data_IF_065348528364
#
_entry.id   IF_065348528364
#
_cell.length_a   1.000
_cell.length_b   1.000
_cell.length_c   1.000
_cell.angle_alpha   90.00
_cell.angle_beta   90.00
_cell.angle_gamma   90.00
#
_symmetry.space_group_name_H-M   'P 1'
#
loop_
_entity.id
_entity.type
_entity.pdbx_description
1 polymer ?
#
# COMPACT_ATOMS: atom_id res chain seq x y z
N UNK A 1 -17.88 23.34 12.22
CA UNK A 1 -18.34 21.79 11.49
C UNK A 1 -17.53 20.78 11.86
N UNK A 2 -17.68 19.74 12.50
CA UNK A 2 -16.58 19.04 12.63
C UNK A 2 -16.35 18.05 11.72
N UNK A 3 -14.90 18.58 11.18
CA UNK A 3 -14.27 17.90 10.07
C UNK A 3 -14.34 16.21 10.55
N UNK A 4 -14.72 15.43 10.65
CA UNK A 4 -14.66 14.11 10.57
C UNK A 4 -13.66 13.49 9.94
N UNK A 5 -12.01 14.24 9.61
CA UNK A 5 -11.07 13.55 8.88
C UNK A 5 -10.90 11.75 9.05
N UNK A 6 -11.67 11.68 7.73
CA UNK A 6 -12.15 10.32 7.33
C UNK A 6 -10.26 9.45 7.03
N UNK A 7 -9.96 8.53 7.88
CA UNK A 7 -9.02 7.79 7.61
C UNK A 7 -8.62 7.65 5.99
N UNK A 8 -8.02 8.31 5.26
CA UNK A 8 -7.42 8.74 4.42
C UNK A 8 -6.77 7.31 3.50
N UNK A 9 -6.63 6.41 4.69
CA UNK A 9 -6.03 4.84 4.27
C UNK A 9 -6.83 3.71 4.43
N UNK A 10 -6.34 2.92 3.33
CA UNK A 10 -7.62 1.65 3.18
C UNK A 10 -6.25 0.13 3.50
N UNK A 11 -7.47 -0.73 3.86
CA UNK A 11 -6.24 -2.09 4.22
C UNK A 11 -5.63 -2.35 2.74
N UNK A 12 -4.58 -3.06 2.45
CA UNK A 12 -4.38 -3.29 0.86
C UNK A 12 -5.00 -5.10 0.96
N UNK A 13 -5.40 -5.30 -0.15
CA UNK A 13 -6.24 -6.46 -0.77
C UNK A 13 -6.63 -6.71 -2.01
N UNK A 14 -7.38 -8.04 -2.42
CA UNK A 14 -7.18 -8.17 -3.97
C UNK A 14 -7.46 -7.46 -4.84
N UNK A 15 -8.73 -6.19 -4.60
CA UNK A 15 -9.10 -5.49 -5.61
C UNK A 15 -8.13 -4.80 -5.62
N UNK A 16 -7.24 -3.79 -4.66
CA UNK A 16 -6.32 -3.18 -4.74
C UNK A 16 -5.39 -3.56 -5.64
N UNK A 17 -4.74 -4.48 -5.51
CA UNK A 17 -3.79 -5.08 -6.28
C UNK A 17 -3.90 -5.40 -7.69
N UNK A 18 -5.03 -5.98 -7.80
CA UNK A 18 -5.80 -6.25 -9.48
C UNK A 18 -6.09 -5.14 -9.80
N UNK A 19 -6.79 -3.45 -9.14
CA UNK A 19 -6.58 -2.59 -9.92
C UNK A 19 -5.16 -1.90 -10.29
N UNK A 20 -4.34 -2.05 -9.58
CA UNK A 20 -2.76 -1.34 -9.70
C UNK A 20 -2.46 -2.70 -11.03
N UNK A 21 -2.52 -3.47 -10.90
CA UNK A 21 -2.26 -4.69 -12.40
C UNK A 21 -3.13 -4.32 -13.19
N UNK A 22 -4.09 -3.65 -13.44
CA UNK A 22 -4.57 -2.82 -14.49
C UNK A 22 -4.36 -1.59 -15.11
N UNK A 23 -3.73 -0.99 -14.19
CA UNK A 23 -2.89 0.49 -14.26
C UNK A 23 -1.43 0.57 -14.73
N UNK A 24 -0.94 -0.80 -15.17
CA UNK A 24 0.21 -1.13 -15.20
C UNK A 24 1.34 -0.32 -14.44
N UNK A 25 0.57 -0.82 -12.89
CA UNK A 25 2.25 -0.63 -11.89
C UNK A 25 2.78 -2.29 -11.63
N UNK A 26 3.96 -1.24 -11.78
CA UNK A 26 5.14 -2.71 -11.69
C UNK A 26 5.60 -2.66 -10.42
N UNK A 27 6.04 -1.86 -9.78
CA UNK A 27 6.95 -2.15 -8.64
C UNK A 27 5.32 -0.86 -7.48
N UNK A 28 5.70 -1.75 -6.01
CA UNK A 28 5.23 -1.39 -4.79
C UNK A 28 6.58 -0.79 -3.77
N UNK A 29 6.63 0.15 -3.24
CA UNK A 29 7.49 0.84 -2.26
C UNK A 29 6.36 0.15 -1.33
N UNK A 30 7.49 -0.40 -0.12
CA UNK A 30 6.91 -0.53 1.29
C UNK A 30 7.03 0.67 2.44
N UNK A 31 6.90 1.45 3.04
CA UNK A 31 7.15 2.37 4.01
C UNK A 31 6.64 2.40 5.37
N UNK A 32 7.39 2.42 6.69
CA UNK A 32 6.53 2.50 7.65
C UNK A 32 6.10 3.51 7.80
N UNK A 33 4.82 3.36 8.00
CA UNK A 33 3.62 4.34 8.34
C UNK A 33 3.64 5.12 9.80
N UNK A 34 3.44 3.56 10.45
CA UNK A 34 2.85 3.88 12.47
C UNK A 34 2.88 2.88 12.99
N UNK A 35 3.22 3.09 14.29
CA UNK A 35 2.93 1.78 14.93
C UNK A 35 1.57 2.04 16.08
N UNK A 36 0.49 1.48 16.20
CA UNK A 36 -0.49 1.66 17.26
C UNK A 36 -0.42 0.77 17.76
N UNK A 37 -0.94 0.55 19.21
CA UNK A 37 -1.55 -1.13 19.59
C UNK A 37 -0.28 -2.27 19.80
N UNK A 38 0.91 -2.65 19.18
CA UNK A 38 1.65 -2.89 18.84
C UNK A 38 1.41 -3.77 17.77
N UNK A 39 0.62 -2.89 16.94
CA UNK A 39 0.24 -3.09 15.26
C UNK A 39 1.16 -2.58 14.73
N UNK A 40 1.78 -2.77 13.88
CA UNK A 40 3.17 -1.62 13.02
C UNK A 40 2.04 -1.69 11.46
N UNK A 41 1.92 -0.80 10.98
CA UNK A 41 0.95 -0.03 9.51
C UNK A 41 2.65 0.42 8.54
N UNK A 42 2.51 -0.27 7.75
CA UNK A 42 3.04 -0.19 6.30
C UNK A 42 2.67 0.44 5.41
N UNK A 43 2.88 1.70 4.57
CA UNK A 43 2.28 2.24 3.50
C UNK A 43 2.46 1.46 2.22
N UNK A 44 1.74 1.24 1.40
CA UNK A 44 1.84 1.08 0.01
C UNK A 44 1.99 1.82 -1.13
N UNK A 45 3.15 2.37 -1.58
CA UNK A 45 3.34 3.44 -2.73
C UNK A 45 3.49 2.34 -4.16
N UNK A 46 2.38 2.45 -4.61
CA UNK A 46 2.54 2.23 -6.34
C UNK A 46 3.91 2.98 -7.39
N UNK A 47 4.22 2.39 -7.96
CA UNK A 47 5.38 3.22 -8.86
C UNK A 47 6.20 4.47 -8.21
N UNK A 48 6.65 4.13 -6.73
CA UNK A 48 7.50 5.17 -6.77
C UNK A 48 8.58 5.09 -7.05
N UNK A 49 9.16 6.81 -8.07
CA UNK A 49 10.22 6.77 -8.46
C UNK A 49 11.83 6.26 -7.78
N UNK A 50 12.31 5.81 -8.36
CA UNK A 50 13.86 5.31 -7.93
C UNK A 50 14.17 6.51 -7.29
N UNK A 51 13.69 7.41 -6.82
CA UNK A 51 14.75 8.87 -6.97
C UNK A 51 15.17 8.38 -5.05
N UNK A 52 16.63 8.27 -5.31
CA UNK A 52 17.07 7.89 -4.32
C UNK A 52 17.26 6.78 -3.18
N UNK A 53 18.36 5.72 -3.24
CA UNK A 53 19.18 5.18 -2.26
C UNK A 53 18.63 3.65 -1.77
N UNK A 54 17.29 3.86 -1.44
CA UNK A 54 16.56 2.66 -0.33
C UNK A 54 15.67 1.89 -1.38
N UNK A 55 16.30 1.21 -2.52
CA UNK A 55 15.31 -0.10 -2.84
C UNK A 55 15.55 -1.01 -2.19
N UNK A 56 15.88 -1.18 -1.12
CA UNK A 56 15.63 -2.35 -0.45
C UNK A 56 13.96 -2.80 -0.02
N UNK A 57 13.09 -1.74 0.27
CA UNK A 57 11.46 -1.92 0.34
C UNK A 57 11.12 -2.12 -0.85
N UNK A 58 11.99 -1.88 -2.04
CA UNK A 58 10.95 -1.96 -3.30
C UNK A 58 10.91 -3.24 -4.05
N UNK A 59 9.43 -3.63 -4.33
CA UNK A 59 9.28 -5.11 -4.70
C UNK A 59 7.60 -4.71 -5.89
N UNK A 60 8.80 -6.28 -6.96
CA UNK A 60 7.53 -5.64 -8.43
C UNK A 60 6.41 -6.65 -7.63
N UNK A 61 5.25 -5.95 -8.10
CA UNK A 61 4.16 -6.43 -8.24
C UNK A 61 3.53 -7.43 -8.29
N UNK A 62 4.11 -8.53 -8.63
CA UNK A 62 4.31 -9.99 -9.11
C UNK A 62 5.01 -10.66 -8.44
N UNK A 63 5.40 -10.00 -7.02
CA UNK A 63 6.59 -10.95 -6.39
C UNK A 63 5.56 -11.04 -5.49
N UNK A 64 6.29 -12.91 -4.55
CA UNK A 64 5.90 -13.35 -3.53
C UNK A 64 5.80 -12.65 -2.32
N UNK A 65 6.82 -11.48 -2.21
CA UNK A 65 6.27 -10.57 -1.01
C UNK A 65 4.83 -9.81 -1.31
N UNK A 66 4.57 -9.48 -2.06
CA UNK A 66 3.46 -8.64 -2.39
C UNK A 66 2.20 -9.72 -2.53
N UNK A 67 2.72 -10.73 -2.65
CA UNK A 67 1.19 -11.76 -2.12
C UNK A 67 1.39 -12.09 -0.46
N UNK A 68 1.98 -11.97 -0.47
CA UNK A 68 2.43 -12.26 1.31
C UNK A 68 1.93 -11.25 1.76
N UNK A 69 1.74 -9.70 1.67
CA UNK A 69 1.13 -8.86 2.18
C UNK A 69 -0.23 -8.37 1.68
N UNK A 70 -0.73 -9.74 1.38
CA UNK A 70 -2.20 -10.12 0.78
C UNK A 70 -2.95 -10.64 2.52
N UNK A 71 -2.06 -11.33 2.85
CA UNK A 71 -2.45 -12.94 4.07
C UNK A 71 -2.36 -11.24 5.11
N UNK A 72 -3.57 -12.09 5.85
CA UNK A 72 -4.13 -11.61 7.21
C UNK A 72 -3.22 -11.85 8.13
N UNK A 73 -2.35 -10.54 8.87
CA UNK A 73 -0.98 -10.51 9.95
C UNK A 73 -1.87 -9.59 10.65
N UNK A 74 -1.89 -10.51 12.53
CA UNK A 74 -2.30 -9.85 13.48
C UNK A 74 -1.51 -8.58 13.86
N UNK A 75 -0.61 -8.65 13.76
CA UNK A 75 0.77 -7.73 14.06
C UNK A 75 1.21 -7.00 13.01
N UNK A 76 0.88 -6.60 12.06
CA UNK A 76 1.43 -5.99 10.91
C UNK A 76 0.16 -5.74 9.73
N UNK A 77 0.15 -4.85 9.48
CA UNK A 77 -0.89 -4.21 8.48
C UNK A 77 -0.72 -3.29 7.45
N UNK A 78 -0.71 -3.58 6.38
CA UNK A 78 -0.43 -2.86 4.89
C UNK A 78 -0.97 -2.49 4.22
N UNK A 79 -1.35 -0.97 4.19
CA UNK A 79 -2.50 -0.11 4.07
C UNK A 79 -1.79 0.97 2.85
N UNK A 80 -3.06 1.71 1.77
CA UNK A 80 -3.11 2.50 0.87
C UNK A 80 -3.41 3.61 0.91
N UNK A 81 -2.96 4.56 0.46
CA UNK A 81 -3.55 5.92 0.76
C UNK A 81 -4.52 6.03 -0.54
N UNK A 82 -5.78 6.54 0.06
CA UNK A 82 -6.84 6.90 -1.54
C UNK A 82 -5.92 7.49 -2.52
N UNK A 83 -5.05 8.51 -2.46
CA UNK A 83 -4.22 9.11 -3.54
C UNK A 83 -3.98 8.42 -4.84
N UNK A 84 -3.69 7.17 -4.37
CA UNK A 84 -2.55 5.89 -5.17
C UNK A 84 -3.74 4.83 -5.93
N UNK A 85 -5.33 5.38 -5.14
CA UNK A 85 -6.70 4.91 -5.70
C UNK A 85 -6.73 5.74 -6.82
N UNK A 86 -6.29 6.76 -6.95
CA UNK A 86 -7.08 7.95 -8.33
C UNK A 86 -7.48 7.20 -9.39
N UNK A 87 -8.72 7.37 -9.87
CA UNK A 87 -9.29 6.23 -10.95
C UNK A 87 -9.77 4.70 -10.37
N UNK A 88 -10.80 4.73 -9.80
CA UNK A 88 -11.40 3.44 -9.35
C UNK A 88 -13.05 4.28 -9.94
N UNK A 89 -13.07 5.36 -10.47
CA UNK A 89 -13.78 5.27 -11.30
C UNK A 89 -14.86 5.19 -12.66
N UNK A 90 -15.81 4.51 -12.77
CA UNK A 90 -16.28 3.64 -13.62
C UNK A 90 -15.60 4.21 -15.21
#
# INVERSE_FOLDING_TARGET
>A
MSNSEKNPYQLFNKTIWSNWKNQDVVCIKVEELSQSNGITFFELIPDSEMLDADSETLYPIDSEDVMDMLLPNAQVKFVVHDIYMADLDD
#
